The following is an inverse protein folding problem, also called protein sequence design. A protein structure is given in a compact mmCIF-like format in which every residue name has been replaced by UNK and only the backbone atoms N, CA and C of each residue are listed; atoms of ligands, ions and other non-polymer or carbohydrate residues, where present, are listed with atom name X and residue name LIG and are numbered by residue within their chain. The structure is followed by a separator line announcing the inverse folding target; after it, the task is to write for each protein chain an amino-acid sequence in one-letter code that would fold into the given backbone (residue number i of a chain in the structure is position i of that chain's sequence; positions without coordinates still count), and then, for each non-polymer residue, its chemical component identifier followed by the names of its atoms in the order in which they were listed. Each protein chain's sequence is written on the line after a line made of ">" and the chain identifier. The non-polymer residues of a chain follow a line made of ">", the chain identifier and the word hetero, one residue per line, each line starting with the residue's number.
data_IF_993262123897
#
_entry.id   IF_993262123897
#
_cell.length_a   1.000
_cell.length_b   1.000
_cell.length_c   1.000
_cell.angle_alpha   90.00
_cell.angle_beta   90.00
_cell.angle_gamma   90.00
#
_symmetry.space_group_name_H-M   'P 1'
#
loop_
_entity.id
_entity.type
_entity.pdbx_description
1 polymer ?
#
# COMPACT_ATOMS: atom_id res chain seq x y z
N UNK A 1 -24.61 -12.13 51.29
CA UNK A 1 -23.34 -11.78 51.34
C UNK A 1 -22.34 -12.55 50.67
N UNK A 2 -21.88 -12.66 49.31
CA UNK A 2 -20.85 -13.05 48.45
C UNK A 2 -20.06 -13.27 48.61
N UNK A 3 -18.74 -13.99 49.26
CA UNK A 3 -17.42 -14.20 49.49
C UNK A 3 -16.75 -14.00 48.11
N UNK A 4 -15.76 -13.11 47.55
CA UNK A 4 -14.40 -13.12 47.01
C UNK A 4 -13.82 -14.60 46.75
N UNK A 5 -13.43 -14.78 46.23
CA UNK A 5 -12.23 -15.56 46.13
C UNK A 5 -11.07 -15.47 46.74
N UNK A 6 -10.05 -15.64 47.03
CA UNK A 6 -9.05 -15.08 47.49
C UNK A 6 -7.84 -14.92 46.43
N UNK A 7 -7.39 -13.51 46.46
CA UNK A 7 -5.73 -13.78 45.99
C UNK A 7 -4.92 -14.07 45.69
N UNK A 8 -4.50 -14.70 44.54
CA UNK A 8 -2.69 -15.86 44.66
C UNK A 8 -2.01 -14.64 44.99
N UNK A 9 -0.99 -15.13 45.42
CA UNK A 9 0.68 -14.43 46.09
C UNK A 9 1.54 -14.93 45.51
N UNK A 10 1.07 -15.68 44.68
CA UNK A 10 2.59 -16.19 43.85
C UNK A 10 2.96 -15.22 42.81
N UNK A 11 3.87 -14.89 42.75
CA UNK A 11 4.82 -14.18 42.05
C UNK A 11 4.69 -14.38 40.52
N UNK A 12 3.99 -13.92 39.86
CA UNK A 12 4.16 -13.84 38.42
C UNK A 12 5.26 -13.63 38.03
N UNK A 13 6.40 -14.37 37.82
CA UNK A 13 7.64 -14.22 36.74
C UNK A 13 7.38 -14.23 35.26
N UNK A 14 6.87 -13.45 34.66
CA UNK A 14 6.59 -12.87 33.01
C UNK A 14 8.18 -12.69 32.73
N UNK A 15 8.68 -13.77 32.02
CA UNK A 15 9.87 -13.29 30.77
C UNK A 15 10.42 -12.01 31.35
N UNK A 16 11.62 -11.58 31.79
CA UNK A 16 12.46 -10.81 32.20
C UNK A 16 13.57 -11.61 31.34
N UNK A 17 14.01 -10.74 30.11
CA UNK A 17 14.65 -10.98 28.99
C UNK A 17 15.84 -10.01 29.49
N UNK A 18 16.89 -10.36 29.66
CA UNK A 18 18.10 -9.38 30.39
C UNK A 18 18.49 -8.25 29.43
N UNK A 19 18.72 -7.34 30.37
CA UNK A 19 19.24 -5.93 29.31
C UNK A 19 20.90 -6.69 29.42
N UNK A 20 20.97 -6.89 28.11
CA UNK A 20 22.75 -6.86 27.82
C UNK A 20 23.09 -5.43 27.24
N UNK A 21 23.48 -4.64 28.42
CA UNK A 21 24.47 -3.55 27.68
C UNK A 21 25.46 -3.67 29.08
N UNK A 22 26.80 -3.56 28.50
CA UNK A 22 28.07 -3.43 28.69
C UNK A 22 28.55 -4.24 30.34
N UNK A 23 29.87 -5.51 30.29
CA UNK A 23 30.85 -5.09 31.03
C UNK A 23 32.05 -5.72 30.35
N UNK A 24 33.13 -5.18 30.58
CA UNK A 24 34.25 -5.84 29.70
C UNK A 24 34.81 -6.93 30.83
N UNK A 25 35.44 -7.93 30.67
CA UNK A 25 36.05 -8.95 31.20
C UNK A 25 36.52 -9.96 31.05
N UNK A 26 37.25 -10.08 30.30
CA UNK A 26 38.33 -11.77 29.93
C UNK A 26 37.47 -13.08 29.75
N UNK A 27 38.31 -14.05 29.36
CA UNK A 27 39.55 -13.93 28.62
C UNK A 27 39.60 -15.29 26.84
N UNK A 28 40.48 -15.08 26.70
CA UNK A 28 40.81 -15.02 25.32
C UNK A 28 40.35 -16.65 24.78
N UNK A 29 39.66 -17.03 23.98
CA UNK A 29 39.76 -18.20 23.38
C UNK A 29 39.90 -18.63 22.10
N UNK A 30 41.19 -18.26 21.19
CA UNK A 30 41.43 -18.67 20.03
C UNK A 30 40.71 -20.00 19.55
N UNK A 31 39.62 -19.75 18.84
CA UNK A 31 39.56 -20.78 17.74
C UNK A 31 39.05 -20.27 16.72
N UNK A 32 39.49 -20.43 15.41
CA UNK A 32 38.73 -20.20 14.31
C UNK A 32 37.55 -20.40 13.88
N UNK A 33 36.14 -19.51 13.60
CA UNK A 33 35.00 -19.83 12.66
C UNK A 33 33.62 -19.87 13.94
N UNK A 34 33.84 -18.26 14.45
CA UNK A 34 32.38 -18.21 14.15
C UNK A 34 32.76 -16.35 13.37
N UNK A 35 32.11 -16.69 12.72
CA UNK A 35 31.71 -15.24 11.94
C UNK A 35 30.77 -15.26 12.47
N UNK A 36 30.28 -14.56 13.51
CA UNK A 36 28.99 -13.78 13.93
C UNK A 36 28.57 -13.24 13.04
N UNK A 37 27.88 -13.63 12.27
CA UNK A 37 26.58 -12.73 10.70
C UNK A 37 26.21 -11.51 11.31
N UNK A 38 27.09 -10.81 11.62
CA UNK A 38 26.87 -9.40 11.31
C UNK A 38 25.12 -9.26 10.77
N UNK A 39 24.33 -9.42 11.35
CA UNK A 39 22.90 -9.52 10.91
C UNK A 39 22.74 -8.17 9.50
N UNK A 40 23.68 -7.54 9.60
CA UNK A 40 23.36 -6.37 9.07
C UNK A 40 24.21 -5.25 7.93
N UNK A 41 25.83 -6.15 8.19
CA UNK A 41 26.80 -5.33 7.59
C UNK A 41 26.91 -5.13 6.03
N UNK A 42 25.81 -5.72 5.11
CA UNK A 42 25.07 -5.70 3.97
C UNK A 42 24.34 -4.91 3.02
N UNK A 43 23.24 -4.61 4.07
CA UNK A 43 22.05 -3.73 3.94
C UNK A 43 22.72 -2.41 3.29
N UNK A 44 22.42 -2.22 2.21
CA UNK A 44 22.49 -0.78 1.92
C UNK A 44 22.39 -0.21 2.85
N UNK A 45 22.60 1.38 3.12
CA UNK A 45 22.21 2.72 4.27
C UNK A 45 20.76 2.90 3.52
N UNK A 46 19.53 2.68 4.46
CA UNK A 46 18.40 3.49 4.29
C UNK A 46 17.70 4.49 4.67
N UNK A 47 18.41 6.05 3.28
CA UNK A 47 18.27 7.35 4.05
C UNK A 47 16.71 7.69 4.36
N UNK A 48 15.64 6.93 4.17
CA UNK A 48 14.38 6.79 4.70
C UNK A 48 14.10 6.51 6.04
N UNK A 49 14.97 5.58 6.33
CA UNK A 49 15.53 5.60 8.06
C UNK A 49 15.52 6.60 9.19
N UNK A 50 16.31 7.64 7.94
CA UNK A 50 16.89 8.91 9.32
C UNK A 50 15.64 10.22 8.88
N UNK A 51 14.81 9.89 7.95
CA UNK A 51 14.07 10.77 7.73
C UNK A 51 12.39 10.19 7.84
N UNK A 52 12.15 9.36 8.13
CA UNK A 52 10.95 8.38 9.03
C UNK A 52 10.87 7.90 10.59
N UNK A 53 12.34 7.58 10.71
CA UNK A 53 12.69 7.20 12.46
C UNK A 53 11.41 5.59 12.42
N UNK A 54 11.07 5.85 13.35
CA UNK A 54 10.08 4.88 13.86
C UNK A 54 8.91 4.41 12.75
N UNK A 55 8.66 5.49 12.27
CA UNK A 55 7.25 5.10 10.95
C UNK A 55 8.11 4.49 9.62
N UNK A 56 9.60 4.41 9.73
CA UNK A 56 9.79 3.82 8.55
C UNK A 56 9.15 2.18 8.34
N UNK A 57 9.02 2.09 6.88
CA UNK A 57 8.40 0.82 5.89
C UNK A 57 9.11 -0.01 5.00
N UNK A 58 9.27 -1.26 5.22
CA UNK A 58 8.64 -1.97 4.07
C UNK A 58 7.95 -2.64 3.79
N UNK A 59 7.56 -2.37 1.86
CA UNK A 59 6.29 -3.31 1.42
C UNK A 59 7.29 -4.47 0.94
N UNK A 60 6.38 -5.70 1.24
CA UNK A 60 6.41 -6.72 0.63
C UNK A 60 5.22 -6.64 -0.64
N UNK A 61 5.66 -7.86 -1.28
CA UNK A 61 7.37 -7.95 -2.38
C UNK A 61 8.06 -6.43 -2.61
N UNK A 62 9.19 -6.29 -2.02
CA UNK A 62 10.19 -5.64 -2.73
C UNK A 62 10.52 -5.35 -4.24
N UNK A 63 10.47 -4.11 -4.54
CA UNK A 63 11.09 -4.28 -6.78
C UNK A 63 12.20 -4.94 -6.44
N UNK A 64 12.41 -6.10 -7.54
CA UNK A 64 13.21 -6.81 -8.72
C UNK A 64 13.21 -6.66 -9.43
N UNK A 65 13.83 -7.02 -10.42
CA UNK A 65 14.09 -7.73 -11.58
C UNK A 65 14.04 -9.56 -12.12
N UNK A 66 13.32 -9.65 -12.45
CA UNK A 66 13.33 -10.77 -12.70
C UNK A 66 14.54 -11.27 -13.26
N UNK A 67 15.21 -13.05 -13.04
CA UNK A 67 16.47 -13.37 -13.51
C UNK A 67 16.08 -13.83 -14.94
N UNK A 68 14.85 -14.40 -15.50
CA UNK A 68 14.12 -15.06 -16.66
C UNK A 68 13.52 -13.89 -17.02
N UNK A 69 13.43 -13.72 -18.27
CA UNK A 69 12.75 -12.73 -18.78
C UNK A 69 11.64 -13.57 -20.04
N UNK A 70 10.87 -14.18 -19.24
CA UNK A 70 9.68 -14.77 -19.86
C UNK A 70 8.55 -14.12 -19.87
N UNK A 71 7.77 -15.01 -20.72
CA UNK A 71 5.92 -13.99 -20.20
C UNK A 71 5.25 -14.11 -19.06
N UNK A 72 5.84 -15.92 -18.42
CA UNK A 72 5.19 -15.82 -17.36
C UNK A 72 6.00 -15.03 -16.21
N UNK A 73 7.03 -14.79 -16.06
CA UNK A 73 7.97 -14.04 -15.21
C UNK A 73 6.97 -13.28 -15.21
N UNK A 74 6.59 -12.29 -16.34
CA UNK A 74 6.49 -10.87 -16.25
C UNK A 74 5.01 -10.64 -15.86
N UNK A 75 3.85 -11.72 -15.99
CA UNK A 75 2.99 -12.35 -15.38
C UNK A 75 3.08 -11.86 -13.90
N UNK A 76 4.04 -13.17 -13.18
CA UNK A 76 4.26 -13.02 -12.22
C UNK A 76 4.96 -11.45 -11.01
N UNK A 77 5.40 -11.15 -11.77
CA UNK A 77 6.31 -9.59 -11.87
C UNK A 77 5.26 -8.86 -11.43
N UNK A 78 4.24 -8.67 -12.47
CA UNK A 78 2.85 -7.95 -12.68
C UNK A 78 1.49 -8.09 -11.00
N UNK A 79 1.40 -9.22 -11.15
CA UNK A 79 0.82 -9.87 -9.57
C UNK A 79 1.49 -9.39 -8.36
N UNK A 80 2.91 -9.40 -8.41
CA UNK A 80 3.57 -9.02 -7.09
C UNK A 80 3.71 -7.29 -7.34
N UNK A 81 4.14 -6.77 -8.37
CA UNK A 81 3.81 -5.09 -8.06
C UNK A 81 2.35 -4.81 -7.54
N UNK A 82 1.33 -5.37 -8.28
CA UNK A 82 -0.20 -5.02 -7.62
C UNK A 82 -0.73 -5.28 -6.15
N UNK A 83 0.20 -6.47 -5.51
CA UNK A 83 0.36 -7.08 -3.97
C UNK A 83 0.96 -5.97 -3.09
N UNK A 84 1.89 -5.55 -3.92
CA UNK A 84 2.74 -4.13 -3.12
C UNK A 84 1.91 -3.19 -3.16
N UNK A 85 1.34 -2.99 -4.41
CA UNK A 85 -0.02 -1.71 -4.23
C UNK A 85 -0.80 -1.76 -3.26
N UNK A 86 -1.62 -3.07 -3.31
CA UNK A 86 -2.34 -3.12 -2.07
C UNK A 86 -1.51 -3.30 -0.85
N UNK A 87 -0.46 -3.79 -0.81
CA UNK A 87 0.32 -3.64 0.66
C UNK A 87 0.54 -2.31 1.28
N UNK A 88 0.81 -1.69 0.46
CA UNK A 88 0.65 0.09 0.62
C UNK A 88 -0.24 0.73 1.13
N UNK A 89 -1.31 0.88 0.05
CA UNK A 89 -3.05 1.58 0.49
C UNK A 89 -3.13 0.68 2.36
N UNK A 90 -2.84 -0.33 2.58
CA UNK A 90 -3.13 -0.75 3.68
C UNK A 90 -2.18 -0.47 4.54
N UNK A 91 -1.04 0.27 4.43
CA UNK A 91 -0.09 0.85 5.65
C UNK A 91 -0.32 2.56 5.51
N UNK A 92 -0.63 3.26 4.51
CA UNK A 92 -0.63 4.18 4.20
C UNK A 92 -2.35 4.75 4.93
N UNK A 93 -3.13 3.82 4.97
CA UNK A 93 -4.06 4.50 5.50
C UNK A 93 -4.27 3.95 7.02
N UNK A 94 -3.20 3.05 7.92
CA UNK A 94 -2.90 2.88 8.68
C UNK A 94 -2.23 4.00 9.62
N UNK A 95 -1.17 4.56 8.66
CA UNK A 95 -0.34 5.89 8.95
C UNK A 95 -1.45 7.26 8.95
N UNK A 96 -1.82 7.22 7.88
CA UNK A 96 -3.09 8.37 8.19
C UNK A 96 -4.10 8.05 9.35
N UNK A 97 -4.38 6.80 10.25
CA UNK A 97 -4.97 6.64 11.20
C UNK A 97 -4.62 7.05 12.51
N UNK A 98 -3.26 6.98 12.54
CA UNK A 98 -2.01 7.05 13.43
C UNK A 98 -1.55 8.64 13.73
N UNK A 99 -0.85 9.06 12.75
CA UNK A 99 -0.29 10.32 12.29
C UNK A 99 -1.25 11.37 11.68
N UNK A 100 -2.53 11.37 11.13
CA UNK A 100 -3.05 12.14 10.59
C UNK A 100 -2.70 12.39 9.05
N UNK A 101 -3.97 12.12 7.67
CA UNK A 101 -3.11 12.45 6.16
C UNK A 101 -2.56 13.74 5.80
N UNK A 102 -2.70 15.11 6.65
CA UNK A 102 -1.78 15.90 6.85
C UNK A 102 -0.47 16.30 7.12
N UNK A 103 -0.41 15.29 8.04
CA UNK A 103 1.02 15.40 8.77
C UNK A 103 2.41 15.06 7.87
N UNK A 104 3.52 15.76 8.40
CA UNK A 104 4.57 15.33 7.99
C UNK A 104 5.03 14.14 7.50
N UNK A 105 4.97 12.85 8.29
CA UNK A 105 4.79 11.60 8.23
C UNK A 105 3.95 10.78 6.86
N UNK A 106 3.04 11.70 7.03
CA UNK A 106 2.27 10.63 6.22
C UNK A 106 2.82 11.22 4.45
N UNK A 107 3.12 12.48 4.80
CA UNK A 107 3.45 13.01 3.18
C UNK A 107 5.09 12.35 2.71
N UNK A 108 5.78 12.03 4.02
CA UNK A 108 6.84 11.19 3.81
C UNK A 108 7.15 9.95 3.12
N UNK A 109 6.05 9.33 4.00
CA UNK A 109 5.33 8.03 3.57
C UNK A 109 5.14 7.67 2.29
N UNK A 110 4.42 8.84 1.94
CA UNK A 110 4.10 8.38 0.28
C UNK A 110 4.99 9.17 -0.52
N UNK A 111 5.88 10.16 -0.17
CA UNK A 111 7.15 10.07 -1.07
C UNK A 111 8.16 9.42 -0.99
N UNK A 112 7.84 8.34 -0.03
CA UNK A 112 9.06 7.06 -0.14
C UNK A 112 8.23 5.93 -0.93
N UNK A 113 6.95 6.05 -1.46
CA UNK A 113 6.02 4.79 -1.73
C UNK A 113 6.29 5.49 -3.38
N UNK A 114 6.22 6.77 -3.61
CA UNK A 114 6.85 7.04 -5.05
C UNK A 114 7.88 7.10 -5.66
N UNK A 115 9.03 6.55 -4.82
CA UNK A 115 10.27 6.24 -5.43
C UNK A 115 10.44 4.70 -5.37
N UNK A 116 9.76 3.53 -4.37
CA UNK A 116 9.37 2.28 -4.44
C UNK A 116 8.78 2.11 -6.23
N UNK A 117 8.03 2.96 -6.20
CA UNK A 117 7.06 2.62 -7.52
C UNK A 117 7.53 3.13 -8.84
N UNK A 118 8.64 4.15 -8.53
CA UNK A 118 9.47 4.61 -10.03
C UNK A 118 10.30 3.01 -10.46
N UNK A 119 10.85 2.29 -9.00
CA UNK A 119 11.89 0.97 -9.27
C UNK A 119 11.03 0.15 -9.69
N UNK A 120 9.39 -0.15 -8.99
CA UNK A 120 8.71 -1.17 -10.11
C UNK A 120 8.88 -1.21 -12.01
N UNK A 121 8.75 0.29 -12.14
CA UNK A 121 8.35 0.73 -13.35
C UNK A 121 9.33 1.13 -14.05
N UNK A 122 10.62 1.22 -13.35
CA UNK A 122 12.14 0.59 -14.43
C UNK A 122 12.62 -0.69 -14.48
N UNK A 123 12.15 -1.43 -13.21
CA UNK A 123 12.27 -2.98 -13.94
C UNK A 123 11.22 -3.63 -14.65
N UNK A 124 10.18 -2.82 -14.32
CA UNK A 124 9.12 -3.39 -15.60
C UNK A 124 9.47 -2.86 -16.71
N UNK A 125 9.77 -1.73 -17.48
CA UNK A 125 10.36 -1.48 -18.80
C UNK A 125 11.86 -2.38 -19.28
N UNK A 126 12.58 -2.54 -18.34
CA UNK A 126 13.53 -3.97 -18.63
C UNK A 126 13.47 -4.88 -18.49
N UNK A 127 12.50 -5.43 -18.32
CA UNK A 127 11.75 -6.92 -18.47
C UNK A 127 11.19 -6.57 -19.72
N UNK A 128 10.31 -5.81 -20.25
CA UNK A 128 9.55 -5.71 -21.46
C UNK A 128 10.88 -5.17 -22.57
N UNK A 129 11.57 -4.63 -22.07
CA UNK A 129 12.39 -4.50 -23.32
C UNK A 129 13.33 -5.61 -23.40
N UNK A 130 14.24 -6.33 -22.80
CA UNK A 130 14.25 -7.80 -22.17
C UNK A 130 13.52 -9.20 -23.62
N UNK A 131 12.34 -9.06 -22.83
CA UNK A 131 11.29 -10.15 -23.61
C UNK A 131 11.28 -9.71 -25.20
N UNK A 132 11.60 -8.16 -25.64
CA UNK A 132 11.44 -7.64 -26.83
C UNK A 132 12.04 -8.25 -27.49
N UNK A 133 13.55 -7.85 -26.79
CA UNK A 133 15.20 -8.34 -28.12
C UNK A 133 14.93 -9.42 -28.01
N UNK A 134 14.36 -10.91 -27.10
CA UNK A 134 14.32 -12.11 -27.25
C UNK A 134 13.75 -12.63 -28.48
N UNK A 135 12.68 -12.01 -28.83
CA UNK A 135 11.78 -12.01 -30.19
C UNK A 135 10.95 -13.19 -29.53
N UNK A 136 10.63 -13.80 -28.39
CA UNK A 136 9.75 -14.75 -28.47
C UNK A 136 8.63 -14.31 -28.07
N UNK A 137 7.88 -13.59 -28.61
CA UNK A 137 6.86 -13.07 -28.22
C UNK A 137 6.23 -12.64 -29.09
N UNK A 138 4.44 -12.98 -29.19
CA UNK A 138 3.88 -12.18 -29.81
C UNK A 138 3.91 -10.83 -29.71
N UNK A 139 4.27 -10.02 -30.87
CA UNK A 139 3.99 -8.23 -30.91
C UNK A 139 2.56 -8.16 -29.75
N UNK A 140 1.69 -8.73 -30.77
CA UNK A 140 0.31 -8.40 -30.14
C UNK A 140 -0.61 -8.80 -28.51
N UNK A 141 0.21 -9.60 -27.97
CA UNK A 141 -0.06 -9.55 -26.28
C UNK A 141 1.23 -9.14 -25.76
N UNK A 142 2.55 -8.46 -26.49
CA UNK A 142 3.55 -7.22 -25.60
C UNK A 142 2.52 -6.40 -26.19
N UNK A 143 1.64 -5.81 -26.88
CA UNK A 143 0.63 -4.41 -27.21
C UNK A 143 -0.42 -4.53 -26.30
N UNK A 144 -0.92 -5.57 -26.26
CA UNK A 144 -1.93 -5.73 -25.00
C UNK A 144 -1.46 -5.31 -23.47
N UNK A 145 -0.30 -5.92 -23.57
CA UNK A 145 0.37 -5.86 -22.01
C UNK A 145 0.28 -4.65 -21.71
N UNK A 146 1.41 -4.02 -22.68
CA UNK A 146 1.35 -2.39 -22.31
C UNK A 146 0.24 -1.29 -22.95
N UNK A 147 -1.01 -1.75 -23.41
CA UNK A 147 -1.82 -1.15 -23.03
C UNK A 147 -2.85 -0.80 -21.96
N UNK A 148 -2.81 -2.15 -21.46
CA UNK A 148 -3.03 -2.43 -19.91
C UNK A 148 -2.78 -1.65 -18.80
N UNK A 149 -1.43 -1.07 -19.13
CA UNK A 149 -0.24 -0.47 -18.07
C UNK A 149 -1.30 1.16 -18.16
N UNK A 150 -1.51 1.90 -18.92
CA UNK A 150 -1.85 2.84 -19.46
C UNK A 150 -3.42 3.53 -19.47
N UNK A 151 -3.93 2.24 -18.75
CA UNK A 151 -5.70 2.15 -18.25
C UNK A 151 -5.49 2.92 -16.61
N UNK A 152 -5.94 3.72 -16.10
CA UNK A 152 -5.88 4.72 -15.05
C UNK A 152 -6.76 3.97 -14.19
N UNK A 153 -5.43 3.09 -13.19
CA UNK A 153 -5.02 2.41 -11.88
C UNK A 153 -6.74 2.34 -10.80
N UNK A 154 -7.79 3.02 -11.54
CA UNK A 154 -8.90 3.23 -10.54
C UNK A 154 -9.95 2.40 -10.28
N UNK A 155 -9.75 1.04 -10.78
CA UNK A 155 -10.52 -0.34 -10.66
C UNK A 155 -9.36 -1.44 -10.36
N UNK A 156 -8.89 -2.04 -9.13
CA UNK A 156 -8.36 -2.91 -9.03
C UNK A 156 -8.90 -4.82 -10.06
N UNK A 157 -8.32 -4.74 -10.90
CA UNK A 157 -8.35 -6.08 -11.50
C UNK A 157 -9.38 -7.06 -11.19
N UNK A 158 -8.88 -7.78 -10.08
CA UNK A 158 -9.31 -8.68 -8.96
C UNK A 158 -10.74 -8.02 -8.90
N UNK A 159 -11.48 -7.46 -9.68
CA UNK A 159 -12.99 -6.48 -9.76
C UNK A 159 -14.20 -7.16 -10.90
N UNK A 160 -12.66 -7.28 -11.75
CA UNK A 160 -13.35 -7.84 -13.08
C UNK A 160 -13.50 -9.26 -13.54
N UNK A 161 -12.94 -10.07 -13.43
CA UNK A 161 -12.95 -11.72 -12.51
C UNK A 161 -13.71 -12.16 -11.89
N UNK A 162 -13.88 -11.46 -10.77
CA UNK A 162 -15.37 -12.41 -10.06
C UNK A 162 -16.44 -12.64 -10.75
N UNK A 163 -16.47 -14.05 -11.88
CA UNK A 163 -17.39 -14.64 -11.65
C UNK A 163 -18.09 -15.03 -10.59
N UNK A 164 -19.38 -14.42 -10.09
CA UNK A 164 -20.34 -14.54 -9.03
C UNK A 164 -20.44 -13.81 -7.83
N UNK A 165 -20.70 -12.45 -8.20
CA UNK A 165 -21.00 -11.52 -7.15
C UNK A 165 -21.66 -10.28 -7.86
N UNK A 166 -21.89 -10.33 -8.71
CA UNK A 166 -23.38 -9.31 -9.39
C UNK A 166 -24.03 -10.11 -10.62
N UNK A 167 -25.13 -10.18 -10.27
CA UNK A 167 -25.84 -10.89 -11.59
C UNK A 167 -26.32 -9.91 -12.71
N UNK A 168 -26.06 -10.05 -13.85
CA UNK A 168 -25.95 -9.63 -15.05
C UNK A 168 -27.53 -8.43 -15.43
N UNK A 169 -27.12 -7.21 -15.35
CA UNK A 169 -28.30 -6.24 -15.13
C UNK A 169 -29.47 -6.98 -15.31
N UNK A 170 -29.96 -6.51 -13.69
CA UNK A 170 -31.36 -6.69 -13.55
C UNK A 170 -32.07 -5.64 -13.07
N UNK A 171 -31.54 -4.56 -13.96
CA UNK A 171 -32.40 -3.61 -14.13
C UNK A 171 -33.40 -3.46 -14.80
N UNK A 172 -33.99 -4.54 -15.54
CA UNK A 172 -35.18 -4.46 -16.68
C UNK A 172 -36.26 -3.81 -15.86
N UNK A 173 -36.54 -4.17 -14.45
CA UNK A 173 -37.62 -3.55 -13.86
C UNK A 173 -37.74 -2.28 -12.73
N UNK A 174 -36.65 -1.75 -12.36
CA UNK A 174 -36.61 -1.11 -11.30
C UNK A 174 -37.35 0.57 -11.60
N UNK A 175 -37.94 0.66 -12.74
CA UNK A 175 -39.18 1.85 -12.60
C UNK A 175 -40.47 1.28 -12.33
N UNK A 176 -41.13 1.80 -10.76
CA UNK A 176 -42.07 1.54 -10.20
C UNK A 176 -42.72 3.12 -9.92
N UNK A 177 -43.74 3.62 -10.53
CA UNK A 177 -44.32 4.99 -10.50
C UNK A 177 -43.80 5.78 -9.18
N UNK A 178 -42.68 6.67 -9.23
CA UNK A 178 -42.36 7.53 -8.22
C UNK A 178 -43.69 7.86 -7.59
N UNK A 179 -44.14 7.85 -6.42
CA UNK A 179 -44.93 8.56 -5.81
C UNK A 179 -44.03 9.84 -4.92
N UNK A 180 -44.60 11.10 -5.44
CA UNK A 180 -43.84 12.04 -4.40
C UNK A 180 -44.69 12.70 -3.18
N UNK A 181 -44.44 12.08 -1.76
CA UNK A 181 -45.11 12.63 -0.58
C UNK A 181 -45.20 14.19 -0.97
N UNK A 182 -46.20 14.93 -0.58
CA UNK A 182 -46.30 16.87 -0.58
C UNK A 182 -45.28 16.95 0.49
N UNK A 183 -44.45 18.17 -0.52
CA UNK A 183 -43.57 19.04 0.71
C UNK A 183 -43.83 19.50 1.58
N UNK A 184 -42.98 19.44 2.43
CA UNK A 184 -43.22 19.50 3.78
C UNK A 184 -42.94 21.18 3.39
N UNK A 185 -43.41 22.25 3.45
CA UNK A 185 -42.98 23.51 3.72
C UNK A 185 -42.57 23.67 5.14
N UNK A 186 -41.38 23.87 5.35
CA UNK A 186 -40.74 24.44 7.16
C UNK A 186 -40.81 25.91 6.96
N UNK A 187 -41.77 26.57 7.06
CA UNK A 187 -41.63 27.50 7.62
C UNK A 187 -40.04 28.17 7.84
N UNK A 188 -39.65 29.40 7.49
CA UNK A 188 -38.61 30.18 7.55
C UNK A 188 -37.80 30.02 8.33
N UNK A 189 -36.40 30.10 8.30
CA UNK A 189 -35.44 30.06 9.20
C UNK A 189 -33.94 29.72 8.70
N UNK A 190 -33.64 30.84 7.52
CA UNK A 190 -32.29 31.90 7.68
C UNK A 190 -31.17 30.69 7.28
N UNK A 191 -30.58 31.31 5.71
CA UNK A 191 -29.73 29.90 4.94
C UNK A 191 -28.35 29.81 5.89
N UNK A 192 -27.77 28.85 5.43
CA UNK A 192 -26.56 28.00 5.09
C UNK A 192 -26.54 26.56 5.19
N UNK A 193 -26.57 25.60 4.12
CA UNK A 193 -26.61 24.68 4.15
C UNK A 193 -25.99 23.71 2.57
N UNK A 194 -25.74 24.51 1.61
CA UNK A 194 -25.66 23.98 0.49
C UNK A 194 -24.66 24.81 -0.04
N UNK A 195 -23.01 24.94 0.15
CA UNK A 195 -21.92 25.29 -0.38
C UNK A 195 -20.73 24.61 -0.39
N UNK A 196 -20.69 23.31 0.55
CA UNK A 196 -19.32 22.37 0.66
C UNK A 196 -19.02 21.35 -0.02
N UNK A 197 -20.11 20.82 -0.90
CA UNK A 197 -19.42 19.97 -1.85
C UNK A 197 -19.23 20.51 -3.49
N UNK A 198 -20.01 21.63 -3.70
CA UNK A 198 -19.79 22.45 -4.90
C UNK A 198 -18.57 23.33 -5.11
N UNK A 199 -18.31 23.44 -3.51
CA UNK A 199 -16.56 24.36 -3.46
C UNK A 199 -15.73 23.42 -4.19
N UNK A 200 -15.91 22.14 -3.27
CA UNK A 200 -14.66 21.21 -3.39
C UNK A 200 -14.15 20.87 -4.25
N UNK A 201 -15.36 20.65 -5.50
CA UNK A 201 -15.03 19.81 -6.52
C UNK A 201 -14.92 21.08 -7.60
N UNK A 202 -15.12 22.45 -7.64
CA UNK A 202 -15.10 23.25 -8.30
C UNK A 202 -13.37 23.65 -7.53
N UNK A 203 -12.19 23.51 -6.39
CA UNK A 203 -11.12 24.03 -6.60
C UNK A 203 -10.26 23.32 -7.61
N UNK A 204 -11.25 21.44 -7.05
CA UNK A 204 -10.07 20.44 -7.95
C UNK A 204 -9.91 21.21 -9.16
N UNK A 205 -10.80 21.39 -9.58
CA UNK A 205 -10.78 21.53 -11.79
C UNK A 205 -10.07 22.93 -11.92
N UNK A 206 -10.36 24.01 -11.19
CA UNK A 206 -9.10 24.93 -11.10
C UNK A 206 -7.43 24.62 -10.99
N UNK A 207 -6.99 23.63 -10.53
CA UNK A 207 -5.58 23.66 -10.19
C UNK A 207 -4.53 22.65 -11.20
N UNK A 208 -5.66 21.60 -12.13
CA UNK A 208 -5.03 21.49 -13.07
C UNK A 208 -5.18 21.77 -14.44
N UNK A 209 -5.16 23.01 -14.73
CA UNK A 209 -5.26 24.04 -15.76
C UNK A 209 -4.11 23.75 -16.49
N UNK A 210 -4.20 22.49 -17.56
CA UNK A 210 -3.16 22.07 -18.23
C UNK A 210 -3.06 23.83 -19.15
N UNK A 211 -1.63 24.68 -18.83
CA UNK A 211 -1.50 25.68 -20.10
C UNK A 211 -1.05 25.07 -21.41
N UNK A 212 -1.79 25.64 -22.07
CA UNK A 212 -1.28 24.70 -23.09
C UNK A 212 0.31 25.35 -24.39
#
# INVERSE_FOLDING_TARGET
>A
MYATPPLSTKPSFSSFRPPLISSLSAPVITTVDAAAALPNLLEPYDSWSDRLGHANYTIMPKPYVPEVADLDSLRLFRADWDQARVNFTKHIVRTGEHYGTTSKTYALTEAKWTETEKEWKVAHDTVMELIAAMGNSDAAELHCMRQQDAAPAAVPRGMLDAEGKFPDLGDVDIVGPMMRDAVMVREHGIEERQNGASRFWKNLAGKVGLRK
#
